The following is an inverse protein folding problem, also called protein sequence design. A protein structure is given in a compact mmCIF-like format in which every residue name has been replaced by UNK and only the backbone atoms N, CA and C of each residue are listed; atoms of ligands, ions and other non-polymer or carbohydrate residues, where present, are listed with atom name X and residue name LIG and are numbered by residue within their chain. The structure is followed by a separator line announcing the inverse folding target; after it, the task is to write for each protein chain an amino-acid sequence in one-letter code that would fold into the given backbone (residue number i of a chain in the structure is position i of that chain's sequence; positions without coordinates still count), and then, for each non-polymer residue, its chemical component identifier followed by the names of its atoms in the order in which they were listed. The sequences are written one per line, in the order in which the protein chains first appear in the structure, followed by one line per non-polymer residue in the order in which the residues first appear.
data_IF_428671459445
#
_entry.id   IF_428671459445
#
_cell.length_a   1.000
_cell.length_b   1.000
_cell.length_c   1.000
_cell.angle_alpha   90.00
_cell.angle_beta   90.00
_cell.angle_gamma   90.00
#
_symmetry.space_group_name_H-M   'P 1'
#
loop_
_entity.id
_entity.type
_entity.pdbx_description
1 polymer ?
#
# COMPACT_ATOMS: atom_id res chain seq x y z
N UNK A 1 -0.08 25.19 6.77
CA UNK A 1 -0.18 24.19 5.37
C UNK A 1 -0.99 24.50 4.08
N UNK A 2 -2.70 24.72 4.47
CA UNK A 2 -3.76 24.55 3.50
C UNK A 2 -3.95 25.95 2.63
N UNK A 3 -3.06 27.08 3.10
CA UNK A 3 -3.29 28.32 2.71
C UNK A 3 -2.10 29.01 1.17
N UNK A 4 -1.83 28.01 0.55
CA UNK A 4 -0.68 27.84 -0.47
C UNK A 4 0.83 28.21 -0.21
N UNK A 5 1.16 28.08 0.70
CA UNK A 5 2.21 28.18 1.06
C UNK A 5 2.99 26.98 1.91
N UNK A 6 2.22 26.10 2.15
CA UNK A 6 2.75 24.97 2.81
C UNK A 6 4.05 24.25 3.10
N UNK A 7 5.16 24.41 1.85
CA UNK A 7 6.23 24.13 1.75
C UNK A 7 7.07 25.41 2.92
N UNK A 8 6.79 26.97 2.39
CA UNK A 8 7.57 27.96 2.90
C UNK A 8 7.10 27.96 4.59
N UNK A 9 5.78 27.23 5.24
CA UNK A 9 5.60 26.90 6.33
C UNK A 9 6.25 25.86 7.02
N UNK A 10 6.65 24.66 6.50
CA UNK A 10 7.06 23.69 6.95
C UNK A 10 8.47 24.24 7.07
N UNK A 11 9.22 24.86 6.42
CA UNK A 11 10.72 25.51 6.29
C UNK A 11 11.21 25.82 7.81
N UNK A 12 9.89 26.60 7.98
CA UNK A 12 9.89 27.85 9.21
C UNK A 12 9.60 26.83 10.14
N UNK A 13 8.62 26.14 10.37
CA UNK A 13 8.53 25.14 11.25
C UNK A 13 9.68 24.35 11.87
N UNK A 14 10.65 24.19 10.74
CA UNK A 14 11.71 23.07 11.07
C UNK A 14 13.06 23.63 11.78
N UNK A 15 13.29 24.87 10.76
CA UNK A 15 14.06 26.09 11.20
C UNK A 15 13.61 26.68 12.47
N UNK A 16 12.43 26.89 13.46
CA UNK A 16 12.41 27.52 14.60
C UNK A 16 12.28 25.92 15.58
N UNK A 17 12.04 24.64 15.10
CA UNK A 17 11.73 23.83 15.86
C UNK A 17 10.43 23.00 16.24
N UNK A 18 9.65 23.91 15.69
CA UNK A 18 8.27 23.80 16.12
C UNK A 18 7.45 22.59 15.17
N UNK A 19 8.03 22.27 14.43
CA UNK A 19 7.71 20.83 13.64
C UNK A 19 7.37 19.74 14.61
N UNK A 20 8.77 19.39 15.16
CA UNK A 20 8.58 18.29 16.31
C UNK A 20 7.31 18.17 17.45
N UNK A 21 7.07 19.62 17.72
CA UNK A 21 5.93 19.29 18.66
C UNK A 21 4.66 19.17 18.15
N UNK A 22 4.62 20.13 16.68
CA UNK A 22 3.45 18.99 15.81
C UNK A 22 3.17 17.61 15.56
N UNK A 23 4.29 17.46 15.08
CA UNK A 23 4.47 15.72 13.90
C UNK A 23 5.83 15.14 14.99
N UNK A 24 5.76 14.64 15.76
CA UNK A 24 7.07 14.17 16.59
C UNK A 24 7.21 12.77 16.24
N UNK A 25 6.59 11.87 15.71
CA UNK A 25 6.62 10.75 15.27
C UNK A 25 7.50 11.24 13.38
N UNK A 26 7.08 12.01 12.90
CA UNK A 26 7.88 12.33 11.57
C UNK A 26 8.82 13.08 11.99
N UNK A 27 9.49 14.06 12.93
CA UNK A 27 10.40 14.61 13.21
C UNK A 27 11.40 13.83 13.62
N UNK A 28 11.08 12.40 14.07
CA UNK A 28 12.22 11.64 14.64
C UNK A 28 12.27 10.31 13.24
N UNK A 29 11.76 10.72 12.33
CA UNK A 29 11.78 9.93 10.81
C UNK A 29 12.58 10.80 10.37
N UNK A 30 12.90 12.22 9.76
CA UNK A 30 13.81 13.05 9.28
C UNK A 30 14.65 13.26 10.24
N UNK A 31 14.91 12.86 11.38
CA UNK A 31 16.36 12.61 11.78
C UNK A 31 17.04 11.73 11.46
N UNK A 32 16.22 10.61 11.16
CA UNK A 32 16.85 9.47 10.95
C UNK A 32 17.44 9.36 9.45
N UNK A 33 16.21 9.75 8.39
CA UNK A 33 16.57 9.37 7.10
C UNK A 33 16.17 10.94 7.00
N UNK A 34 17.03 11.79 6.65
CA UNK A 34 16.48 13.24 6.31
C UNK A 34 16.10 13.58 4.75
N UNK A 35 17.02 12.79 3.94
CA UNK A 35 16.68 13.15 2.45
C UNK A 35 15.99 12.90 2.00
N UNK A 36 15.37 11.27 2.48
CA UNK A 36 14.15 10.63 1.70
C UNK A 36 12.68 11.91 2.50
N UNK A 37 13.09 11.54 3.64
CA UNK A 37 11.85 12.70 4.54
C UNK A 37 11.46 13.46 4.16
N UNK A 38 12.94 14.92 4.39
CA UNK A 38 12.48 16.13 3.48
C UNK A 38 11.82 16.11 1.88
N UNK A 39 12.62 15.27 1.12
CA UNK A 39 11.95 15.06 -0.26
C UNK A 39 10.85 15.07 -0.24
N UNK A 40 9.90 13.67 0.75
CA UNK A 40 8.90 13.69 0.72
C UNK A 40 7.74 14.46 0.94
N UNK A 41 8.16 15.44 2.23
CA UNK A 41 7.39 16.39 2.56
C UNK A 41 7.35 17.31 1.92
N UNK A 42 8.16 17.64 1.22
CA UNK A 42 8.60 19.11 0.48
C UNK A 42 7.79 19.10 -1.08
N UNK A 43 7.75 17.55 -1.69
CA UNK A 43 6.83 17.10 -2.67
C UNK A 43 5.15 16.96 -2.18
N UNK A 44 5.16 16.73 -1.52
CA UNK A 44 3.66 16.43 -0.76
C UNK A 44 2.77 17.88 -0.72
N UNK A 45 3.47 18.81 -0.08
CA UNK A 45 3.60 20.36 0.41
C UNK A 45 3.36 20.86 -0.99
N UNK A 46 4.40 21.27 -1.73
CA UNK A 46 4.45 21.53 -3.05
C UNK A 46 3.66 21.60 -3.90
N UNK A 47 3.01 20.33 -4.17
CA UNK A 47 1.88 19.62 -4.79
C UNK A 47 0.56 20.03 -4.16
N UNK A 48 0.61 20.30 -2.52
CA UNK A 48 -0.58 21.20 -2.23
C UNK A 48 -0.39 22.45 -2.53
N UNK A 49 0.46 23.21 -2.71
CA UNK A 49 0.46 24.91 -2.82
C UNK A 49 0.40 25.03 -4.21
N UNK A 50 0.65 24.32 -5.16
CA UNK A 50 0.52 24.28 -6.54
C UNK A 50 -0.77 23.98 -6.98
N UNK A 51 -1.72 22.64 -6.36
CA UNK A 51 -3.38 22.75 -6.46
C UNK A 51 -4.27 24.20 -6.13
N UNK A 52 -3.83 24.76 -5.13
CA UNK A 52 -4.03 26.01 -4.38
C UNK A 52 -4.29 26.87 -4.86
N UNK A 53 -3.41 26.95 -5.98
CA UNK A 53 -3.28 28.30 -6.84
C UNK A 53 -3.13 27.84 -7.97
N UNK A 54 -3.80 26.66 -8.49
CA UNK A 54 -4.95 25.89 -9.39
C UNK A 54 -6.27 26.27 -9.40
N UNK A 55 -6.91 26.80 -8.04
CA UNK A 55 -8.16 26.48 -7.68
C UNK A 55 -8.34 25.23 -7.27
N UNK A 56 -7.89 24.08 -7.96
CA UNK A 56 -8.23 22.92 -6.90
C UNK A 56 -8.37 22.00 -5.86
N UNK A 57 -9.35 21.55 -5.44
CA UNK A 57 -9.42 21.42 -4.06
C UNK A 57 -8.29 20.61 -3.59
N UNK A 58 -7.89 20.55 -2.44
CA UNK A 58 -7.13 19.75 -1.87
C UNK A 58 -7.66 19.09 -0.47
N UNK A 59 -7.06 17.73 -0.48
CA UNK A 59 -6.99 16.38 0.30
C UNK A 59 -6.55 16.78 1.55
N UNK A 60 -7.07 16.91 2.60
CA UNK A 60 -6.12 17.22 4.14
C UNK A 60 -6.11 15.75 4.63
N UNK A 61 -6.78 14.76 4.21
CA UNK A 61 -6.06 13.59 4.44
C UNK A 61 -5.05 13.03 4.15
N UNK A 62 -5.12 13.22 2.70
CA UNK A 62 -3.65 13.07 1.63
C UNK A 62 -2.40 13.49 2.44
N UNK A 63 -2.44 14.96 2.63
CA UNK A 63 -1.29 15.36 2.95
C UNK A 63 -0.81 14.83 4.47
N UNK A 64 -1.96 14.95 5.58
CA UNK A 64 -1.22 13.97 6.60
C UNK A 64 -1.38 12.29 6.22
N UNK A 65 -1.56 11.88 5.54
CA UNK A 65 -0.66 10.29 4.74
C UNK A 65 0.41 10.65 4.59
N UNK A 66 1.09 11.79 3.93
CA UNK A 66 1.88 12.21 3.32
C UNK A 66 2.81 12.22 4.33
N UNK A 67 2.68 13.44 5.49
CA UNK A 67 3.47 13.75 6.91
C UNK A 67 3.65 13.09 7.80
N UNK A 68 3.14 11.75 7.76
CA UNK A 68 2.99 10.63 8.49
C UNK A 68 3.37 9.66 8.35
N UNK A 69 3.63 9.24 6.75
CA UNK A 69 4.76 8.15 6.25
C UNK A 69 5.74 7.61 6.35
N UNK A 70 6.78 8.44 6.68
CA UNK A 70 8.19 8.15 7.38
C UNK A 70 8.03 7.46 8.51
N UNK A 71 7.09 7.51 9.41
CA UNK A 71 6.79 7.17 11.11
C UNK A 71 6.36 5.73 10.69
N UNK A 72 5.43 4.96 9.61
CA UNK A 72 4.60 3.95 9.80
C UNK A 72 5.65 2.79 8.77
N UNK A 73 6.38 2.61 8.08
CA UNK A 73 7.28 1.27 7.58
C UNK A 73 7.87 0.77 9.01
N UNK A 74 8.49 1.44 9.62
CA UNK A 74 9.81 0.54 10.49
C UNK A 74 8.40 0.04 11.53
N UNK A 75 7.28 0.63 11.82
CA UNK A 75 6.27 0.11 13.05
C UNK A 75 5.90 -1.25 11.90
N UNK A 76 5.12 -1.11 11.15
CA UNK A 76 4.34 -1.87 10.22
C UNK A 76 5.74 -3.13 9.94
N UNK A 77 6.68 -3.19 9.88
CA UNK A 77 7.68 -3.84 9.95
C UNK A 77 8.38 -4.90 10.91
N UNK A 78 8.25 -4.30 12.17
CA UNK A 78 8.29 -4.45 13.66
C UNK A 78 6.88 -5.62 14.01
N UNK A 79 5.90 -5.58 13.55
CA UNK A 79 4.77 -6.08 13.42
C UNK A 79 4.88 -7.28 12.92
N UNK A 80 4.93 -7.18 11.57
CA UNK A 80 5.20 -8.35 10.45
C UNK A 80 6.13 -9.16 11.17
N UNK A 81 7.75 -8.82 11.44
CA UNK A 81 8.45 -9.57 11.97
C UNK A 81 8.27 -10.21 13.17
N UNK A 82 6.97 -9.97 13.70
CA UNK A 82 6.38 -10.58 15.31
C UNK A 82 5.20 -11.37 14.42
N UNK A 83 5.38 -12.68 13.18
CA UNK A 83 4.13 -12.60 13.05
C UNK A 83 2.78 -12.46 12.22
N UNK A 84 2.71 -11.13 12.25
CA UNK A 84 1.35 -10.39 11.70
C UNK A 84 1.43 -10.54 10.48
N UNK A 85 0.16 -10.71 10.21
CA UNK A 85 0.44 -10.71 8.62
C UNK A 85 0.08 -9.32 8.21
N UNK A 86 0.86 -8.60 6.73
CA UNK A 86 1.17 -7.77 6.61
C UNK A 86 -0.34 -6.58 6.61
N UNK A 87 -1.60 -6.62 5.58
CA UNK A 87 -2.65 -5.92 5.91
C UNK A 87 -2.63 -6.12 7.15
N UNK A 88 -3.37 -6.66 8.37
CA UNK A 88 -3.53 -6.34 9.60
C UNK A 88 -2.28 -5.72 10.63
N UNK A 89 -1.17 -6.07 10.12
CA UNK A 89 0.25 -5.17 10.59
C UNK A 89 -0.09 -3.54 9.99
N UNK A 90 -0.49 -3.21 8.90
CA UNK A 90 -0.13 -2.05 8.65
C UNK A 90 -1.52 -1.14 9.12
N UNK A 91 -2.80 -1.93 9.56
CA UNK A 91 -3.91 -1.49 9.89
C UNK A 91 -3.46 -1.19 11.70
N UNK A 92 -2.77 -1.96 12.05
CA UNK A 92 -2.64 -2.20 13.48
C UNK A 92 -1.33 -0.95 14.05
N UNK A 93 -0.39 -0.61 13.41
CA UNK A 93 0.38 0.34 13.36
C UNK A 93 -0.20 1.46 12.42
N UNK A 94 -0.88 1.64 12.22
CA UNK A 94 -1.19 3.12 11.42
C UNK A 94 -2.61 3.80 12.36
N UNK A 95 -3.21 2.26 13.00
CA UNK A 95 -4.00 2.90 14.36
C UNK A 95 -3.32 3.83 15.52
N UNK A 96 -2.33 2.78 15.70
CA UNK A 96 -1.59 3.21 17.09
C UNK A 96 -0.76 4.66 16.61
N UNK A 97 -0.03 5.10 15.35
CA UNK A 97 0.56 6.53 14.95
C UNK A 97 -0.77 7.54 14.88
N UNK A 98 -1.73 7.08 14.28
CA UNK A 98 -2.86 7.95 14.58
C UNK A 98 -3.05 8.32 15.57
N UNK A 99 -3.98 7.54 16.33
CA UNK A 99 -3.98 7.88 17.76
C UNK A 99 -2.88 8.96 18.56
N UNK A 100 -1.61 8.08 18.21
CA UNK A 100 -0.63 9.10 19.13
C UNK A 100 -0.65 10.79 18.60
N UNK A 101 -0.75 10.70 17.20
CA UNK A 101 -0.77 12.20 16.47
C UNK A 101 -2.23 12.95 16.76
N UNK A 102 -2.78 12.19 16.89
CA UNK A 102 -4.62 12.47 17.58
C UNK A 102 -4.57 13.60 19.22
N UNK A 103 -3.14 12.58 19.79
CA UNK A 103 -3.54 13.50 21.07
C UNK A 103 -2.72 15.11 21.12
N UNK A 104 -1.87 15.41 19.89
CA UNK A 104 -1.30 16.32 19.60
C UNK A 104 -2.45 17.69 18.80
N UNK A 105 -2.93 16.90 17.95
CA UNK A 105 -3.68 17.78 17.15
C UNK A 105 -5.09 16.54 16.22
N UNK A 106 -5.72 17.44 17.01
CA UNK A 106 -7.20 16.70 16.84
C UNK A 106 -7.67 16.42 15.00
N UNK A 107 -7.58 15.18 14.88
CA UNK A 107 -7.93 15.03 13.73
C UNK A 107 -9.19 14.41 13.42
N UNK A 108 -10.04 14.88 12.82
CA UNK A 108 -11.56 14.23 12.46
C UNK A 108 -11.52 12.63 12.10
N UNK A 109 -12.37 11.79 12.51
CA UNK A 109 -12.12 10.87 11.72
C UNK A 109 -13.02 10.90 10.38
N UNK A 110 -13.29 11.69 9.49
CA UNK A 110 -13.36 11.78 8.48
C UNK A 110 -12.09 11.90 7.37
N UNK A 111 -11.17 12.20 8.20
CA UNK A 111 -10.33 12.46 7.67
C UNK A 111 -9.37 11.30 8.23
N UNK A 112 -8.74 10.53 9.37
CA UNK A 112 -8.38 9.55 9.97
C UNK A 112 -8.55 8.55 8.70
N UNK A 113 -9.72 8.16 8.31
CA UNK A 113 -10.39 6.98 8.07
C UNK A 113 -10.01 6.69 6.51
N UNK A 114 -9.91 8.02 5.46
CA UNK A 114 -9.20 7.42 4.40
C UNK A 114 -7.58 7.92 4.78
N UNK A 115 -6.84 8.45 5.36
CA UNK A 115 -5.40 8.39 5.90
C UNK A 115 -5.42 6.69 5.91
N UNK A 116 -5.82 5.81 6.50
CA UNK A 116 -6.20 4.22 6.67
C UNK A 116 -6.21 3.98 5.27
N UNK A 117 -7.06 4.25 4.36
CA UNK A 117 -7.50 3.44 3.24
C UNK A 117 -6.42 3.84 2.41
N UNK A 118 -5.81 5.38 2.33
CA UNK A 118 -4.54 5.37 1.23
C UNK A 118 -3.28 4.08 1.79
N UNK A 119 -3.11 4.18 3.29
CA UNK A 119 -2.04 3.09 3.39
C UNK A 119 -1.97 1.70 3.23
N UNK A 120 -3.49 1.03 3.52
CA UNK A 120 -3.97 0.01 3.18
C UNK A 120 -3.41 -0.16 1.83
N UNK A 121 -3.88 0.80 0.74
CA UNK A 121 -3.71 0.75 -0.29
C UNK A 121 -1.89 -0.18 -0.99
N UNK A 122 -1.15 0.91 0.03
CA UNK A 122 0.02 0.53 -0.42
C UNK A 122 0.80 -0.67 -0.18
N UNK A 123 -0.02 -1.94 0.50
CA UNK A 123 -0.24 -3.07 0.86
C UNK A 123 -0.75 -4.16 -0.24
N UNK A 124 -1.67 -3.47 -0.82
CA UNK A 124 -2.41 -3.98 -1.98
C UNK A 124 -1.63 -3.97 -3.07
N UNK A 125 -1.69 -2.60 -3.58
CA UNK A 125 -0.70 -1.94 -4.95
C UNK A 125 0.02 -3.52 -5.69
N UNK A 126 0.83 -3.48 -4.59
CA UNK A 126 2.23 -4.98 -5.22
C UNK A 126 1.72 -6.26 -5.29
N UNK A 127 0.14 -6.48 -5.05
CA UNK A 127 -0.60 -7.58 -5.22
C UNK A 127 -1.32 -7.85 -6.62
N UNK A 128 -0.93 -7.29 -7.67
CA UNK A 128 -1.48 -6.95 -9.02
C UNK A 128 -1.52 -8.50 -9.97
N UNK A 129 -1.27 -9.74 -9.36
CA UNK A 129 -1.29 -11.03 -10.12
C UNK A 129 -2.68 -11.62 -10.31
N UNK A 130 -2.92 -11.70 -11.67
CA UNK A 130 -4.34 -12.46 -11.98
C UNK A 130 -5.28 -11.61 -11.73
N UNK A 131 -6.40 -11.43 -11.62
CA UNK A 131 -7.46 -10.32 -11.08
C UNK A 131 -7.89 -9.76 -10.55
N UNK A 132 -6.49 -9.75 -9.56
CA UNK A 132 -6.75 -8.70 -8.51
C UNK A 132 -5.84 -7.06 -8.77
N UNK A 133 -5.41 -6.85 -10.01
CA UNK A 133 -4.89 -5.69 -11.04
C UNK A 133 -6.38 -5.11 -11.18
N UNK A 134 -7.26 -5.87 -11.66
CA UNK A 134 -8.68 -5.14 -12.14
C UNK A 134 -9.55 -4.81 -10.95
N UNK A 135 -9.75 -5.88 -10.15
CA UNK A 135 -10.27 -5.37 -8.77
C UNK A 135 -9.98 -4.37 -7.66
N UNK A 136 -8.24 -4.01 -8.04
CA UNK A 136 -7.73 -2.80 -7.15
C UNK A 136 -7.95 -1.80 -8.13
N UNK A 137 -8.04 -1.74 -9.13
CA UNK A 137 -8.53 -0.39 -10.63
C UNK A 137 -10.07 -0.10 -10.26
N UNK A 138 -11.06 -0.98 -9.71
CA UNK A 138 -11.72 -0.78 -9.65
C UNK A 138 -12.41 0.26 -8.40
N UNK A 139 -11.35 -0.11 -7.63
CA UNK A 139 -11.06 0.10 -5.93
C UNK A 139 -11.64 1.49 -5.74
N UNK A 140 -12.79 2.59 -4.58
CA UNK A 140 -12.94 3.93 -4.69
C UNK A 140 -11.59 4.73 -4.15
N UNK A 141 -10.52 4.16 -3.54
CA UNK A 141 -9.13 4.60 -2.78
C UNK A 141 -8.20 4.39 -4.31
N UNK A 142 -8.31 4.00 -5.00
CA UNK A 142 -7.49 3.29 -5.98
C UNK A 142 -6.01 4.69 -6.28
N UNK A 143 -6.91 5.43 -6.75
CA UNK A 143 -6.42 6.71 -7.22
C UNK A 143 -5.73 7.59 -6.02
N UNK A 144 -6.25 7.62 -4.86
CA UNK A 144 -5.54 8.20 -3.77
C UNK A 144 -4.42 7.29 -3.40
N UNK A 145 -4.30 5.96 -3.30
CA UNK A 145 -3.10 5.11 -3.47
C UNK A 145 -2.35 4.96 -4.17
N UNK A 146 -2.80 5.07 -5.54
CA UNK A 146 -1.67 5.23 -6.75
C UNK A 146 -1.34 6.76 -6.67
N UNK A 147 -1.88 7.58 -6.44
CA UNK A 147 -1.31 9.42 -6.03
C UNK A 147 0.00 9.05 -4.85
N UNK A 148 -0.06 8.58 -3.94
CA UNK A 148 0.56 8.08 -2.82
C UNK A 148 1.82 7.66 -3.24
N UNK A 149 1.80 6.50 -3.67
CA UNK A 149 2.84 5.70 -4.54
C UNK A 149 3.61 6.38 -5.51
N UNK A 150 3.20 7.12 -6.32
CA UNK A 150 4.47 8.46 -7.18
C UNK A 150 4.72 9.28 -6.64
N UNK A 151 4.44 9.65 -5.52
CA UNK A 151 4.76 10.67 -4.51
C UNK A 151 5.89 10.20 -3.55
N UNK A 152 5.76 8.88 -3.26
CA UNK A 152 6.68 7.73 -2.50
C UNK A 152 7.81 7.91 -3.31
N UNK A 153 7.59 7.27 -5.30
CA UNK A 153 8.74 7.23 -5.71
C UNK A 153 9.26 8.39 -6.61
N UNK A 154 8.72 9.80 -6.42
CA UNK A 154 8.80 10.97 -6.58
C UNK A 154 10.33 11.36 -5.42
N UNK A 155 10.04 10.88 -4.57
CA UNK A 155 10.66 11.51 -3.39
C UNK A 155 11.91 10.21 -3.50
N UNK A 156 12.58 9.34 -3.94
CA UNK A 156 13.13 8.39 -4.14
C UNK A 156 13.34 7.14 -3.78
N UNK A 157 11.96 6.97 -2.70
CA UNK A 157 11.39 5.47 -2.69
C UNK A 157 11.01 4.06 -3.39
N UNK A 158 12.40 3.42 -2.81
CA UNK A 158 12.38 2.17 -3.97
C UNK A 158 11.40 1.16 -4.15
N UNK A 159 10.16 1.11 -5.28
CA UNK A 159 9.13 0.64 -4.95
C UNK A 159 9.21 -0.58 -6.24
N UNK A 160 9.94 -0.17 -7.01
CA UNK A 160 10.52 -1.42 -8.08
C UNK A 160 9.47 -1.11 -9.04
N UNK A 161 9.45 -0.20 -9.61
CA UNK A 161 8.91 0.66 -10.74
C UNK A 161 7.53 -0.01 -10.87
N UNK A 162 6.64 0.27 -9.76
CA UNK A 162 5.18 -0.14 -9.32
C UNK A 162 4.40 1.04 -9.62
N UNK A 163 4.77 2.14 -9.37
CA UNK A 163 3.87 3.52 -10.11
C UNK A 163 3.59 3.20 -11.75
N UNK A 164 4.73 3.12 -12.67
CA UNK A 164 5.08 3.22 -13.94
C UNK A 164 4.28 2.26 -14.14
N UNK A 165 3.97 0.66 -14.02
CA UNK A 165 3.07 -0.21 -14.09
C UNK A 165 1.35 0.12 -14.24
N UNK A 166 1.46 0.91 -12.72
CA UNK A 166 0.32 0.99 -12.50
C UNK A 166 -0.38 1.90 -13.74
N UNK A 167 0.38 3.24 -14.11
CA UNK A 167 0.09 4.04 -15.18
C UNK A 167 -0.01 3.49 -16.42
N UNK A 168 0.89 2.14 -17.02
CA UNK A 168 0.64 1.88 -17.74
C UNK A 168 -0.63 0.59 -18.02
N UNK A 169 -0.71 0.02 -16.81
CA UNK A 169 -2.43 -0.32 -16.39
C UNK A 169 -3.49 0.58 -16.90
N UNK A 170 -3.44 1.69 -16.48
CA UNK A 170 -4.65 2.37 -15.94
C UNK A 170 -5.62 2.69 -17.46
N UNK A 171 -4.37 2.76 -18.77
CA UNK A 171 -4.35 3.62 -19.80
C UNK A 171 -4.73 2.17 -21.25
N UNK A 172 -3.57 1.53 -21.10
CA UNK A 172 -3.86 0.05 -21.56
C UNK A 172 -5.20 -0.69 -21.53
N UNK A 173 -5.50 -1.07 -23.18
CA UNK A 173 -6.99 -1.77 -23.44
C UNK A 173 -6.86 -3.60 -22.45
N UNK A 174 -7.87 -3.73 -22.64
CA UNK A 174 -8.34 -5.22 -21.58
C UNK A 174 -7.53 -6.24 -22.18
N UNK A 175 -7.36 -6.49 -23.52
CA UNK A 175 -5.94 -7.25 -24.25
C UNK A 175 -4.66 -7.02 -23.43
N UNK A 176 -4.73 -6.07 -23.97
CA UNK A 176 -2.99 -5.49 -22.51
C UNK A 176 -2.75 -5.75 -21.95
N UNK A 177 -3.75 -5.01 -21.01
CA UNK A 177 -3.84 -5.63 -19.27
C UNK A 177 -3.76 -7.13 -19.10
N UNK A 178 -4.33 -8.14 -19.86
CA UNK A 178 -4.29 -9.51 -19.74
C UNK A 178 -2.63 -10.14 -19.98
N UNK A 179 -2.03 -9.11 -20.63
CA UNK A 179 -0.56 -9.80 -21.35
C UNK A 179 0.45 -9.08 -20.33
N UNK A 180 0.25 -8.18 -19.97
CA UNK A 180 0.62 -7.32 -18.37
C UNK A 180 -0.04 -8.47 -17.08
N UNK A 181 -0.52 -9.04 -17.00
CA UNK A 181 -0.75 -9.78 -16.07
C UNK A 181 -0.01 -10.69 -15.99
N UNK A 182 0.23 -11.59 -16.98
CA UNK A 182 0.98 -12.51 -17.33
C UNK A 182 2.57 -12.86 -17.54
N UNK A 183 2.70 -11.45 -18.27
CA UNK A 183 4.04 -10.96 -17.76
C UNK A 183 4.59 -10.56 -16.35
N UNK A 184 3.89 -10.87 -15.29
CA UNK A 184 4.23 -10.49 -13.87
C UNK A 184 4.19 -11.76 -13.74
N UNK A 185 3.97 -12.78 -13.86
CA UNK A 185 3.64 -14.00 -13.47
C UNK A 185 4.99 -15.32 -14.25
N UNK A 186 5.32 -14.77 -15.32
CA UNK A 186 6.72 -15.22 -15.64
C UNK A 186 7.73 -14.53 -15.03
N UNK A 187 7.45 -13.56 -14.51
CA UNK A 187 8.92 -13.13 -13.25
C UNK A 187 8.97 -14.06 -12.21
N UNK A 188 7.63 -13.54 -11.65
CA UNK A 188 7.57 -14.67 -10.71
C UNK A 188 8.40 -16.37 -10.27
N UNK A 189 8.07 -16.76 -11.47
CA UNK A 189 8.39 -18.12 -11.76
C UNK A 189 9.59 -17.83 -12.20
N UNK A 190 10.21 -17.32 -12.63
CA UNK A 190 12.47 -17.02 -12.94
C UNK A 190 12.70 -17.22 -11.79
N UNK A 191 12.12 -16.44 -10.50
CA UNK A 191 13.15 -16.40 -9.13
C UNK A 191 12.13 -17.66 -8.44
N UNK A 192 11.38 -18.25 -8.36
CA UNK A 192 10.80 -19.52 -7.69
C UNK A 192 11.44 -20.79 -8.74
N UNK A 193 12.21 -21.21 -8.19
CA UNK A 193 12.65 -22.48 -8.84
C UNK A 193 11.46 -23.34 -8.96
N UNK A 194 11.56 -24.40 -10.13
CA UNK A 194 10.46 -25.09 -10.31
C UNK A 194 9.71 -26.11 -9.35
N UNK A 195 8.50 -25.40 -9.15
CA UNK A 195 7.76 -26.35 -8.06
C UNK A 195 7.10 -27.51 -8.47
N UNK A 196 7.82 -28.47 -8.39
CA UNK A 196 7.25 -29.71 -8.32
C UNK A 196 5.32 -29.83 -7.93
N UNK A 197 5.03 -30.21 -9.07
CA UNK A 197 3.18 -30.38 -9.81
C UNK A 197 3.06 -31.64 -8.32
N UNK A 198 2.53 -31.85 -7.27
CA UNK A 198 1.67 -32.63 -6.62
C UNK A 198 1.12 -33.64 -7.46
N UNK A 199 1.59 -34.28 -8.18
CA UNK A 199 0.68 -35.47 -8.95
C UNK A 199 -0.43 -36.42 -8.08
N UNK A 200 -1.69 -35.64 -8.23
CA UNK A 200 -2.76 -36.67 -7.68
C UNK A 200 -2.51 -37.74 -7.96
N UNK A 201 -2.23 -38.40 -6.91
CA UNK A 201 -2.22 -40.10 -7.04
C UNK A 201 -3.46 -40.39 -7.71
N UNK A 202 -3.10 -41.75 -8.30
CA UNK A 202 -4.09 -41.85 -9.59
C UNK A 202 -4.48 -43.35 -8.67
N UNK A 203 -5.79 -43.68 -7.98
CA UNK A 203 -6.38 -44.46 -7.25
C UNK A 203 -6.37 -45.70 -8.03
N UNK A 204 -5.83 -46.48 -8.34
CA UNK A 204 -5.56 -47.68 -8.99
C UNK A 204 -7.09 -48.91 -8.74
N UNK A 205 -7.62 -49.06 -10.08
CA UNK A 205 -8.51 -50.10 -9.56
C UNK A 205 -7.60 -51.44 -9.39
N UNK A 206 -8.45 -51.92 -8.64
CA UNK A 206 -8.14 -53.41 -8.20
C UNK A 206 -9.50 -54.49 -8.44
N UNK A 207 -8.92 -55.88 -9.05
CA UNK A 207 -10.44 -56.63 -9.74
C UNK A 207 -11.07 -57.34 -9.16
N UNK A 208 -12.27 -57.66 -9.91
CA UNK A 208 -13.54 -58.74 -9.48
C UNK A 208 -13.18 -59.66 -8.39
N UNK A 209 -14.07 -60.49 -7.84
CA UNK A 209 -13.97 -62.22 -7.70
C UNK A 209 -15.67 -61.79 -7.16
N UNK A 210 -16.48 -62.80 -8.10
CA UNK A 210 -17.91 -63.57 -8.58
C UNK A 210 -17.63 -64.75 -7.70
N UNK A 211 -19.03 -64.67 -7.09
CA UNK A 211 -18.94 -66.00 -6.27
C UNK A 211 -20.17 -66.21 -5.25
N UNK A 212 -21.07 -66.38 -5.74
CA UNK A 212 -22.35 -67.69 -5.17
C UNK A 212 -23.40 -67.59 -3.97
N UNK A 213 -24.37 -67.38 -4.22
CA UNK A 213 -25.63 -68.19 -3.56
C UNK A 213 -26.26 -67.64 -2.05
N UNK A 214 -27.76 -67.63 -2.49
CA UNK A 214 -28.82 -67.79 -1.92
C UNK A 214 -28.98 -68.95 -0.77
N UNK A 215 -29.76 -69.34 -0.17
CA UNK A 215 -31.35 -68.66 0.39
C UNK A 215 -32.03 -68.14 1.35
N UNK A 216 -33.22 -67.89 1.02
CA UNK A 216 -34.72 -67.21 2.14
C UNK A 216 -34.96 -68.39 3.06
N UNK A 217 -35.80 -67.36 3.87
CA UNK A 217 -36.27 -68.28 5.12
C UNK A 217 -36.38 -67.15 6.59
N UNK A 218 -37.26 -66.26 7.00
CA UNK A 218 -38.90 -66.44 7.19
C UNK A 218 -39.76 -65.49 6.78
#
# INVERSE_FOLDING_TARGET
FLAGYAVYTYELLVDYGLFGQLFPASAAALKKDPDYTDQLFRTALGNTDLRIQQGKTVTPAFLFAALLWPALPARVQKLQDRGMPPIPAMQEAAHELISEQCQLIAVPKRFTLPIREIWDMQERLPRRSGKRADMLLENPRFRAGYDFLLLRESAGEPTGGLGDWWTDYQDCSDSERRTMIRDLSSQESSTDGPRKRKRSSRRKRGPSADGAAKPSGE
#
